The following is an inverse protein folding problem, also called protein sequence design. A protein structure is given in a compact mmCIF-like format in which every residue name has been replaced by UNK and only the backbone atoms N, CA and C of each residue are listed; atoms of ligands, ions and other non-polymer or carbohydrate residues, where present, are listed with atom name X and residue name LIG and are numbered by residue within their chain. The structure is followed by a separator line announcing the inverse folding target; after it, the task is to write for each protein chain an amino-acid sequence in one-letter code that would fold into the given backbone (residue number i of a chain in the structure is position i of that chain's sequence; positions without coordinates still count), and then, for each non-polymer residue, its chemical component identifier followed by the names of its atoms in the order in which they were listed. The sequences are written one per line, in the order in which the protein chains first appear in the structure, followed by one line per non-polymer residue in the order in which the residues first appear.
data_IF_585446355055
#
_entry.id   IF_585446355055
#
_cell.length_a   1.000
_cell.length_b   1.000
_cell.length_c   1.000
_cell.angle_alpha   90.00
_cell.angle_beta   90.00
_cell.angle_gamma   90.00
#
_symmetry.space_group_name_H-M   'P 1'
#
loop_
_entity.id
_entity.type
_entity.pdbx_description
1 polymer ?
#
# COMPACT_ATOMS: atom_id res chain seq x y z
N UNK A 1 3.44 45.33 60.84
CA UNK A 1 3.90 45.04 59.50
C UNK A 1 4.21 43.75 59.31
N UNK A 2 3.18 43.15 58.80
CA UNK A 2 3.38 41.62 58.66
C UNK A 2 3.19 41.18 57.03
N UNK A 3 4.09 40.33 56.78
CA UNK A 3 4.36 39.95 55.60
C UNK A 3 3.39 39.26 54.60
N UNK A 4 2.89 39.34 53.40
CA UNK A 4 2.13 38.87 52.84
C UNK A 4 2.91 37.87 51.72
N UNK A 5 3.05 36.80 52.02
CA UNK A 5 3.20 35.53 51.23
C UNK A 5 2.32 35.68 49.85
N UNK A 6 3.18 35.37 48.78
CA UNK A 6 2.28 35.18 46.94
C UNK A 6 1.80 33.34 46.81
N UNK A 7 0.19 33.94 46.54
CA UNK A 7 -0.88 32.59 46.20
C UNK A 7 -0.18 31.64 45.29
N UNK A 8 -0.09 30.36 45.54
CA UNK A 8 0.28 29.22 44.52
C UNK A 8 -0.16 28.90 43.14
N UNK A 9 0.02 29.19 42.38
CA UNK A 9 -0.76 29.22 40.68
C UNK A 9 -1.50 27.99 40.64
N UNK A 10 -2.63 28.48 40.14
CA UNK A 10 -4.04 27.09 39.86
C UNK A 10 -3.30 26.30 38.80
N UNK A 11 -4.29 24.76 38.96
CA UNK A 11 -3.64 24.15 38.30
C UNK A 11 -3.83 24.39 36.56
N UNK A 12 -3.14 24.10 35.96
CA UNK A 12 -3.10 24.40 33.47
C UNK A 12 -4.26 23.68 33.70
N UNK A 13 -5.05 23.80 32.81
CA UNK A 13 -6.24 23.55 32.01
C UNK A 13 -5.63 22.24 31.27
N UNK A 14 -6.14 20.79 30.97
CA UNK A 14 -5.91 19.87 30.58
C UNK A 14 -6.77 19.97 28.93
N UNK A 15 -5.44 20.20 28.20
CA UNK A 15 -5.17 20.03 26.87
C UNK A 15 -5.52 18.98 26.15
N UNK A 16 -6.86 18.99 25.37
CA UNK A 16 -7.40 18.58 24.27
C UNK A 16 -7.64 16.52 24.21
N UNK A 17 -8.71 16.22 24.16
CA UNK A 17 -9.10 15.26 24.09
C UNK A 17 -8.74 15.08 22.53
N UNK A 18 -7.88 14.07 22.00
CA UNK A 18 -7.47 13.59 21.01
C UNK A 18 -8.64 12.94 20.35
N UNK A 19 -8.99 13.01 19.51
CA UNK A 19 -10.56 12.53 18.43
C UNK A 19 -9.48 11.33 18.17
N UNK A 20 -10.28 10.13 18.49
CA UNK A 20 -9.99 8.80 17.68
C UNK A 20 -9.72 8.87 16.15
N UNK A 21 -8.75 8.13 15.18
CA UNK A 21 -8.97 8.29 14.10
C UNK A 21 -10.42 7.55 13.79
N UNK A 22 -11.00 8.43 12.69
CA UNK A 22 -12.58 8.09 12.24
C UNK A 22 -11.87 6.57 11.52
N UNK A 23 -12.20 5.25 11.98
CA UNK A 23 -12.39 3.94 11.16
C UNK A 23 -13.10 3.97 10.40
N UNK A 24 -13.26 3.72 8.96
CA UNK A 24 -14.47 4.10 7.87
C UNK A 24 -15.15 2.84 8.13
N UNK A 25 -16.65 3.17 8.39
CA UNK A 25 -17.56 2.21 8.77
C UNK A 25 -18.17 2.18 7.00
N UNK A 26 -17.73 1.20 6.53
CA UNK A 26 -18.40 0.92 5.10
C UNK A 26 -20.13 0.87 5.18
N UNK A 27 -21.11 1.77 4.29
CA UNK A 27 -22.48 1.23 4.19
C UNK A 27 -22.45 0.27 3.26
N UNK A 28 -21.86 0.03 2.59
CA UNK A 28 -21.37 -1.05 1.14
C UNK A 28 -20.04 -1.34 1.41
N UNK A 29 -19.63 -3.00 1.13
CA UNK A 29 -18.64 -3.91 0.63
C UNK A 29 -18.34 -3.61 -0.89
N UNK A 30 -17.11 -3.37 -0.85
CA UNK A 30 -17.05 -3.93 -2.47
C UNK A 30 -17.12 -5.23 -2.74
N UNK A 31 -18.08 -5.22 -3.90
CA UNK A 31 -18.60 -6.79 -4.48
C UNK A 31 -17.05 -7.45 -4.66
N UNK A 32 -15.96 -7.20 -4.64
CA UNK A 32 -14.40 -8.41 -4.78
C UNK A 32 -13.28 -7.53 -4.39
N UNK A 33 -12.78 -8.04 -4.14
CA UNK A 33 -11.37 -7.70 -3.70
C UNK A 33 -10.53 -8.35 -4.51
N UNK A 34 -9.73 -7.54 -5.02
CA UNK A 34 -8.41 -7.79 -5.55
C UNK A 34 -7.15 -7.49 -5.43
N UNK A 35 -6.63 -8.56 -4.66
CA UNK A 35 -5.07 -8.22 -3.59
C UNK A 35 -3.99 -8.80 -4.63
N UNK A 36 -3.49 -7.42 -5.26
CA UNK A 36 -2.32 -8.21 -6.66
C UNK A 36 -0.71 -7.44 -5.95
N UNK A 37 -0.03 -8.84 -5.63
CA UNK A 37 1.68 -8.34 -5.28
C UNK A 37 2.17 -8.45 -6.86
N UNK A 38 3.04 -7.06 -6.35
CA UNK A 38 3.64 -7.32 -7.57
C UNK A 38 5.42 -7.45 -7.29
N UNK A 39 5.63 -8.22 -7.95
CA UNK A 39 7.22 -8.24 -8.23
C UNK A 39 7.48 -7.45 -9.94
N UNK A 40 8.92 -7.14 -10.15
CA UNK A 40 9.56 -6.52 -11.44
C UNK A 40 9.48 -7.85 -12.71
N UNK A 41 9.29 -8.50 -12.24
CA UNK A 41 9.22 -9.48 -13.36
C UNK A 41 7.77 -10.64 -13.37
N UNK A 42 7.24 -10.49 -14.68
CA UNK A 42 5.93 -11.29 -14.33
C UNK A 42 5.30 -12.79 -13.57
N UNK A 43 6.45 -13.34 -13.69
CA UNK A 43 6.81 -14.54 -13.10
C UNK A 43 6.83 -14.48 -11.44
N UNK A 44 6.46 -13.06 -11.12
CA UNK A 44 6.64 -12.70 -9.45
C UNK A 44 4.99 -12.00 -9.45
N UNK A 45 4.30 -11.84 -10.02
CA UNK A 45 3.24 -11.34 -10.16
C UNK A 45 2.23 -11.99 -9.92
N UNK A 46 1.03 -11.79 -8.75
CA UNK A 46 0.20 -12.50 -8.02
C UNK A 46 -1.04 -12.28 -7.65
N UNK A 47 -1.92 -12.58 -8.00
CA UNK A 47 -3.56 -11.81 -7.60
C UNK A 47 -4.20 -13.42 -7.00
N UNK A 48 -4.82 -12.64 -6.15
CA UNK A 48 -5.82 -13.37 -4.67
C UNK A 48 -7.25 -12.77 -5.05
N UNK A 49 -8.01 -13.64 -5.27
CA UNK A 49 -9.45 -12.59 -5.43
C UNK A 49 -10.18 -13.01 -4.29
N UNK A 50 -11.17 -12.16 -3.64
CA UNK A 50 -12.47 -12.48 -3.20
C UNK A 50 -13.25 -12.11 -2.98
N UNK A 51 -14.77 -12.66 -3.75
CA UNK A 51 -16.03 -12.18 -3.68
C UNK A 51 -16.47 -12.08 -3.02
N UNK A 52 -17.69 -10.84 -2.74
CA UNK A 52 -19.05 -11.08 -1.75
C UNK A 52 -20.28 -11.98 -2.34
N UNK A 53 -20.58 -12.51 -1.75
CA UNK A 53 -21.51 -13.59 -1.63
C UNK A 53 -22.61 -13.73 -0.68
N UNK A 54 -24.13 -13.18 -0.24
CA UNK A 54 -24.91 -13.11 0.23
C UNK A 54 -24.00 -12.98 1.99
N UNK A 55 -23.72 -11.64 1.65
CA UNK A 55 -23.05 -11.14 2.63
C UNK A 55 -21.43 -11.82 3.20
N UNK A 56 -20.72 -12.77 2.61
CA UNK A 56 -19.86 -13.65 2.99
C UNK A 56 -18.46 -12.88 1.41
N UNK A 57 -17.68 -12.85 2.14
CA UNK A 57 -15.97 -13.05 1.11
C UNK A 57 -15.99 -14.66 0.89
N UNK A 58 -15.82 -15.21 -0.50
CA UNK A 58 -15.73 -16.23 -1.10
C UNK A 58 -13.89 -16.21 -1.77
N UNK A 59 -12.79 -16.81 -0.70
CA UNK A 59 -11.54 -16.58 -1.72
C UNK A 59 -11.61 -17.59 -2.80
N UNK A 60 -10.77 -17.49 -3.76
CA UNK A 60 -10.32 -17.87 -4.74
C UNK A 60 -8.54 -18.24 -4.50
N UNK A 61 -7.75 -19.59 -4.90
CA UNK A 61 -6.68 -19.40 -4.76
C UNK A 61 -6.23 -18.51 -5.88
N UNK A 62 -4.76 -17.93 -5.44
CA UNK A 62 -4.05 -17.00 -6.33
C UNK A 62 -3.88 -17.63 -7.71
N UNK A 63 -3.41 -16.94 -8.33
CA UNK A 63 -3.32 -17.28 -10.16
C UNK A 63 -2.24 -16.32 -10.18
N UNK A 64 -1.22 -16.58 -11.13
CA UNK A 64 -0.23 -15.73 -11.61
C UNK A 64 -0.73 -14.66 -12.62
N UNK A 65 -0.31 -13.44 -12.84
CA UNK A 65 -0.82 -11.91 -13.63
C UNK A 65 0.55 -11.94 -14.62
N UNK A 66 -0.10 -12.62 -15.56
CA UNK A 66 0.80 -12.80 -16.88
C UNK A 66 1.36 -11.66 -17.78
N UNK A 67 0.00 -11.37 -18.51
CA UNK A 67 -0.91 -10.21 -19.11
C UNK A 67 -1.22 -9.29 -18.24
N UNK A 68 -0.43 -8.11 -18.28
CA UNK A 68 -1.19 -6.96 -17.73
C UNK A 68 -2.30 -5.93 -18.42
N UNK A 69 -2.20 -6.17 -19.69
CA UNK A 69 -2.77 -5.72 -20.49
C UNK A 69 -4.39 -6.44 -20.03
N UNK A 70 -4.08 -7.55 -19.89
CA UNK A 70 -5.38 -8.74 -19.58
C UNK A 70 -6.13 -8.42 -17.79
N UNK A 71 -5.42 -7.21 -17.34
CA UNK A 71 -6.13 -7.40 -16.11
C UNK A 71 -7.14 -6.42 -16.44
N UNK A 72 -8.49 -7.06 -15.84
CA UNK A 72 -9.77 -6.34 -15.54
C UNK A 72 -10.06 -5.58 -14.17
N UNK A 73 -10.42 -4.57 -14.38
CA UNK A 73 -10.68 -3.35 -13.25
C UNK A 73 -12.02 -3.83 -13.08
N UNK A 74 -12.93 -5.27 -12.71
CA UNK A 74 -14.44 -5.15 -12.05
C UNK A 74 -15.19 -3.55 -12.05
N UNK A 75 -16.36 -3.73 -11.73
CA UNK A 75 -17.21 -2.45 -11.48
C UNK A 75 -17.51 -2.74 -9.86
N UNK A 76 -17.32 -2.07 -9.04
CA UNK A 76 -17.52 -2.16 -7.45
C UNK A 76 -16.49 -3.40 -6.34
N UNK A 77 -15.41 -3.30 -7.26
CA UNK A 77 -14.10 -3.81 -7.12
C UNK A 77 -13.18 -2.64 -6.22
N UNK A 78 -12.68 -3.22 -5.12
CA UNK A 78 -11.62 -2.65 -4.53
C UNK A 78 -10.08 -3.64 -5.41
N UNK A 79 -9.24 -2.73 -6.14
CA UNK A 79 -7.77 -3.61 -6.44
C UNK A 79 -7.00 -2.85 -5.77
N UNK A 80 -6.32 -3.41 -5.00
CA UNK A 80 -4.87 -3.12 -3.85
C UNK A 80 -3.61 -3.64 -4.81
N UNK A 81 -2.41 -2.73 -4.95
CA UNK A 81 -1.25 -3.42 -5.16
C UNK A 81 -0.26 -3.46 -4.52
N UNK A 82 0.14 -3.83 -3.94
CA UNK A 82 1.71 -4.09 -3.21
C UNK A 82 2.72 -3.16 -4.24
N UNK A 83 2.69 -1.86 -4.45
CA UNK A 83 3.38 -0.57 -4.50
C UNK A 83 2.80 0.71 -4.65
N UNK A 84 3.90 1.48 -4.20
CA UNK A 84 4.12 2.90 -3.75
C UNK A 84 2.80 3.71 -5.42
N UNK A 85 1.46 4.10 -4.56
CA UNK A 85 0.55 4.95 -5.37
C UNK A 85 0.53 6.21 -4.73
N UNK A 86 1.53 7.44 -5.38
CA UNK A 86 1.96 8.41 -5.19
C UNK A 86 3.67 9.25 -5.02
N UNK A 87 3.60 10.03 -4.59
CA UNK A 87 5.27 10.18 -5.03
C UNK A 87 5.34 11.11 -3.58
N UNK A 88 6.68 11.39 -3.10
CA UNK A 88 6.66 12.06 -1.59
C UNK A 88 6.73 13.75 -2.04
N UNK A 89 5.74 14.47 -0.90
CA UNK A 89 6.16 15.96 -0.44
C UNK A 89 7.39 16.88 -1.11
N UNK A 90 8.46 15.93 -0.82
CA UNK A 90 9.47 17.14 -2.19
C UNK A 90 9.94 16.96 -2.99
N UNK A 91 9.47 15.53 -3.72
CA UNK A 91 9.52 15.41 -4.93
C UNK A 91 8.25 16.44 -5.73
N UNK A 92 7.03 15.94 -5.39
CA UNK A 92 5.97 17.03 -5.91
C UNK A 92 5.85 18.43 -6.12
N UNK A 93 6.74 19.18 -4.89
CA UNK A 93 7.19 20.51 -4.68
C UNK A 93 8.74 20.80 -5.91
N UNK A 94 9.21 19.52 -6.02
CA UNK A 94 10.61 20.08 -7.54
C UNK A 94 10.16 20.04 -8.55
N UNK A 95 9.07 18.68 -8.74
CA UNK A 95 8.43 18.41 -10.25
C UNK A 95 7.12 19.71 -10.58
N UNK A 96 6.83 20.28 -9.65
CA UNK A 96 5.68 21.65 -9.47
C UNK A 96 4.02 20.82 -9.88
N UNK A 97 4.14 19.52 -8.96
CA UNK A 97 3.18 18.86 -9.05
C UNK A 97 2.20 19.13 -8.00
N UNK A 98 0.92 19.58 -8.31
CA UNK A 98 -0.06 19.53 -7.27
C UNK A 98 -1.15 18.76 -6.82
N UNK A 99 -1.37 17.94 -8.18
CA UNK A 99 -1.96 16.61 -7.97
C UNK A 99 -1.69 15.47 -8.31
N UNK A 100 -1.11 14.64 -7.77
CA UNK A 100 -0.76 13.01 -8.45
C UNK A 100 -1.82 12.37 -9.19
N UNK A 101 -2.93 12.64 -8.78
CA UNK A 101 -4.13 11.61 -9.88
C UNK A 101 -4.30 12.94 -11.74
N UNK A 102 -4.11 14.17 -10.95
CA UNK A 102 -3.36 15.13 -12.88
C UNK A 102 -2.27 14.62 -13.28
N UNK A 103 -0.99 14.16 -12.60
CA UNK A 103 0.36 13.95 -12.62
C UNK A 103 0.13 12.55 -13.09
N UNK A 104 -0.74 11.79 -12.96
CA UNK A 104 -0.56 10.20 -14.20
C UNK A 104 -1.15 10.58 -14.96
N UNK A 105 -2.20 11.81 -15.55
CA UNK A 105 -2.45 11.74 -17.22
C UNK A 105 -1.31 12.89 -17.61
N UNK A 106 0.18 13.14 -17.02
CA UNK A 106 0.66 13.81 -17.70
C UNK A 106 1.92 12.92 -17.84
N UNK A 107 2.32 12.32 -17.12
CA UNK A 107 3.67 11.24 -16.89
C UNK A 107 3.52 10.28 -18.30
N UNK A 108 4.57 10.38 -19.34
CA UNK A 108 4.93 9.70 -20.46
C UNK A 108 4.66 10.77 -21.61
N UNK A 109 4.21 11.78 -21.10
CA UNK A 109 3.49 13.22 -22.33
C UNK A 109 3.83 14.33 -21.73
N UNK A 110 4.46 15.60 -22.91
CA UNK A 110 4.76 16.65 -22.87
C UNK A 110 6.35 16.95 -22.18
N UNK A 111 5.99 17.88 -21.00
CA UNK A 111 7.41 17.87 -20.23
C UNK A 111 8.03 16.94 -19.60
N UNK A 112 6.66 15.77 -19.18
CA UNK A 112 6.92 14.13 -18.45
C UNK A 112 7.28 13.23 -19.38
N UNK A 113 7.35 13.44 -20.86
CA UNK A 113 7.36 12.34 -21.64
C UNK A 113 8.43 11.12 -21.46
N UNK A 114 9.69 11.67 -20.76
CA UNK A 114 10.50 10.81 -20.38
C UNK A 114 10.28 10.19 -19.06
N UNK A 115 9.15 10.27 -18.61
CA UNK A 115 9.09 10.42 -16.95
C UNK A 115 9.21 8.68 -16.70
N UNK A 116 8.75 7.95 -17.37
CA UNK A 116 8.46 6.40 -17.49
C UNK A 116 10.24 5.77 -18.45
N UNK A 117 11.31 6.80 -18.82
CA UNK A 117 12.08 6.05 -19.38
C UNK A 117 13.18 5.94 -17.97
N UNK A 118 13.99 4.79 -17.99
CA UNK A 118 14.94 4.86 -16.55
C UNK A 118 16.03 5.15 -17.23
N UNK A 119 16.49 6.10 -16.22
CA UNK A 119 17.71 6.77 -16.22
C UNK A 119 18.85 5.82 -16.35
N UNK A 120 19.92 5.86 -17.28
CA UNK A 120 20.73 4.79 -17.60
C UNK A 120 22.16 5.13 -16.89
N UNK A 121 22.50 6.64 -17.64
CA UNK A 121 23.61 7.24 -16.48
C UNK A 121 23.00 8.37 -15.35
N UNK A 122 24.42 9.37 -14.95
CA UNK A 122 24.21 10.08 -13.91
C UNK A 122 23.52 11.47 -14.96
N UNK A 123 23.77 11.70 -16.24
CA UNK A 123 23.22 12.61 -16.89
C UNK A 123 22.08 12.28 -17.50
N UNK A 124 21.40 11.89 -17.39
CA UNK A 124 20.00 11.35 -17.97
C UNK A 124 19.03 11.57 -16.76
N UNK A 125 19.21 11.89 -15.35
CA UNK A 125 18.74 12.07 -14.17
C UNK A 125 18.13 13.39 -14.17
N UNK A 126 16.87 13.67 -14.43
CA UNK A 126 16.10 14.53 -14.30
C UNK A 126 14.84 14.50 -13.20
N UNK A 127 14.42 15.37 -12.36
CA UNK A 127 12.80 15.90 -12.57
C UNK A 127 11.96 15.08 -13.34
N UNK A 128 12.11 15.19 -14.82
CA UNK A 128 11.46 14.82 -15.56
C UNK A 128 11.88 13.22 -15.97
N UNK A 129 12.83 12.63 -15.45
CA UNK A 129 13.07 11.27 -15.66
C UNK A 129 13.69 10.58 -14.63
N UNK A 130 12.91 10.61 -13.34
CA UNK A 130 13.84 10.23 -12.25
C UNK A 130 14.17 9.03 -11.67
N UNK A 131 13.34 8.17 -12.24
CA UNK A 131 13.92 6.54 -12.60
C UNK A 131 15.13 5.83 -12.48
N UNK A 132 16.04 5.67 -11.36
CA UNK A 132 17.55 4.95 -11.75
C UNK A 132 17.92 4.15 -10.71
N UNK A 133 18.91 2.97 -11.37
CA UNK A 133 19.27 3.29 -12.50
C UNK A 133 18.49 2.23 -13.51
N UNK A 134 19.08 2.27 -14.69
CA UNK A 134 18.15 1.02 -15.86
C UNK A 134 18.64 -0.07 -15.18
N UNK A 135 20.37 -0.32 -14.99
CA UNK A 135 21.14 -1.46 -14.62
C UNK A 135 21.65 -1.00 -13.67
N UNK A 136 21.98 -2.21 -12.38
CA UNK A 136 22.85 -2.16 -11.83
C UNK A 136 24.30 -2.40 -11.81
N UNK A 137 25.24 -1.48 -12.57
CA UNK A 137 26.15 -1.88 -12.75
C UNK A 137 27.44 -1.18 -12.04
N UNK A 138 28.66 -2.08 -12.24
CA UNK A 138 29.76 -1.05 -11.75
C UNK A 138 29.98 -0.02 -11.54
N UNK A 139 29.99 1.69 -10.40
CA UNK A 139 29.58 2.48 -10.25
C UNK A 139 28.37 3.28 -10.70
N UNK A 140 27.15 2.57 -10.27
CA UNK A 140 26.24 3.35 -10.61
C UNK A 140 26.19 3.73 -8.47
N UNK A 141 25.83 5.06 -8.32
CA UNK A 141 25.80 5.41 -7.47
C UNK A 141 24.36 6.63 -6.52
N UNK A 142 23.92 6.24 -5.68
CA UNK A 142 23.07 6.98 -4.72
C UNK A 142 23.17 8.52 -4.71
N UNK A 143 24.77 8.88 -4.89
CA UNK A 143 25.10 10.25 -5.35
C UNK A 143 24.41 10.63 -6.78
N UNK A 144 24.32 10.05 -7.74
CA UNK A 144 23.96 10.45 -8.85
C UNK A 144 22.54 11.03 -8.44
N UNK A 145 21.88 10.50 -7.85
CA UNK A 145 20.41 11.19 -7.65
C UNK A 145 20.70 11.95 -7.07
N UNK A 146 21.37 11.88 -5.93
CA UNK A 146 20.82 13.33 -4.90
C UNK A 146 21.67 14.58 -5.52
N UNK A 147 22.38 14.29 -6.68
CA UNK A 147 23.49 15.61 -7.54
C UNK A 147 21.62 16.19 -8.53
N UNK A 148 21.03 15.22 -8.84
CA UNK A 148 19.93 15.74 -9.81
C UNK A 148 18.85 16.11 -9.00
N UNK A 149 18.52 15.46 -7.80
CA UNK A 149 16.95 15.51 -7.55
C UNK A 149 17.24 16.39 -6.03
N UNK A 150 18.64 16.27 -5.79
CA UNK A 150 18.50 16.77 -4.58
C UNK A 150 17.68 16.15 -3.25
N UNK A 151 16.98 16.30 -2.69
CA UNK A 151 16.52 15.90 -0.98
C UNK A 151 15.24 15.19 -1.59
N UNK A 152 14.88 15.14 -2.81
CA UNK A 152 13.69 14.54 -3.51
C UNK A 152 14.02 12.73 -3.65
N UNK A 153 15.27 12.79 -4.02
CA UNK A 153 15.73 11.25 -4.51
C UNK A 153 15.29 10.46 -3.73
N UNK A 154 15.45 10.79 -1.98
CA UNK A 154 15.24 9.76 -1.31
C UNK A 154 14.17 10.05 -0.61
N UNK A 155 13.29 11.02 -0.27
CA UNK A 155 12.03 11.52 0.43
C UNK A 155 11.50 10.52 0.46
N UNK A 156 11.08 9.71 1.75
CA UNK A 156 9.86 8.51 1.77
C UNK A 156 8.73 9.71 1.76
N UNK A 157 7.43 8.88 1.25
CA UNK A 157 6.09 9.58 1.70
C UNK A 157 6.07 9.44 3.13
N UNK A 158 5.37 10.14 4.47
CA UNK A 158 4.74 9.91 5.53
C UNK A 158 4.48 7.40 5.68
N UNK A 159 3.41 7.80 4.71
CA UNK A 159 3.25 6.47 5.01
C UNK A 159 4.94 4.89 4.47
N UNK A 160 5.66 5.60 3.65
CA UNK A 160 6.99 4.85 3.53
C UNK A 160 7.45 4.63 4.50
N UNK A 161 8.01 6.04 5.61
CA UNK A 161 8.34 5.93 6.30
C UNK A 161 7.51 5.10 7.83
N UNK A 162 6.53 5.27 7.71
CA UNK A 162 5.67 4.04 9.05
C UNK A 162 5.84 2.84 8.61
N UNK A 163 6.02 2.61 7.17
CA UNK A 163 6.23 1.12 6.96
C UNK A 163 7.79 0.57 6.36
N UNK A 164 8.66 1.35 6.47
CA UNK A 164 9.95 1.21 6.28
C UNK A 164 10.16 0.65 4.42
N UNK A 165 9.44 1.04 3.92
CA UNK A 165 9.40 1.21 2.29
C UNK A 165 10.70 1.88 2.14
N UNK A 166 11.09 0.78 0.69
CA UNK A 166 12.18 1.48 -0.14
C UNK A 166 11.75 2.61 -0.59
N UNK A 167 13.33 3.38 -0.93
CA UNK A 167 12.90 5.05 -1.90
C UNK A 167 12.24 4.59 -3.47
N UNK A 168 11.48 5.64 -3.90
CA UNK A 168 10.63 4.86 -5.52
C UNK A 168 11.38 5.43 -6.64
N UNK A 169 12.62 6.17 -6.17
CA UNK A 169 13.38 6.30 -7.61
C UNK A 169 14.85 5.44 -7.79
N UNK A 170 15.06 4.92 -6.78
CA UNK A 170 16.47 3.88 -6.39
C UNK A 170 16.14 3.07 -6.97
N UNK A 171 16.54 1.99 -8.22
CA UNK A 171 16.10 0.44 -8.62
C UNK A 171 16.66 -0.33 -8.42
N UNK A 172 17.60 -0.46 -7.74
CA UNK A 172 18.78 -1.74 -7.76
C UNK A 172 18.91 -1.88 -5.92
N UNK A 173 19.37 -3.30 -5.33
CA UNK A 173 19.13 -3.73 -4.52
C UNK A 173 17.81 -4.01 -3.60
N UNK A 174 17.95 -4.58 -2.75
CA UNK A 174 16.72 -5.18 -1.65
C UNK A 174 15.59 -3.80 -2.07
N UNK A 175 14.58 -3.92 -1.39
CA UNK A 175 13.19 -3.34 -1.18
C UNK A 175 13.31 -2.14 -2.55
N UNK A 176 13.53 -2.52 -3.64
CA UNK A 176 12.98 -1.62 -4.64
C UNK A 176 11.61 -1.98 -4.82
N UNK A 177 11.11 -0.76 -4.81
CA UNK A 177 9.26 -0.71 -5.06
C UNK A 177 9.08 0.06 -6.86
N UNK A 178 10.34 0.99 -7.35
CA UNK A 178 9.89 2.20 -8.13
C UNK A 178 9.68 1.38 -9.73
N UNK A 179 10.13 -0.04 -9.92
CA UNK A 179 9.57 -0.81 -11.31
C UNK A 179 8.27 -0.88 -11.33
N UNK A 180 7.83 -1.30 -9.77
CA UNK A 180 6.52 -1.87 -9.75
C UNK A 180 5.91 -0.63 -9.51
N UNK A 181 5.75 -0.10 -9.40
CA UNK A 181 5.17 1.93 -9.36
C UNK A 181 5.27 2.14 -10.95
N UNK A 182 6.03 2.37 -11.31
CA UNK A 182 6.35 2.96 -12.96
C UNK A 182 5.22 2.00 -13.74
N UNK A 183 5.74 0.72 -13.66
CA UNK A 183 4.55 -0.19 -14.73
C UNK A 183 3.31 -0.35 -13.96
N UNK A 184 2.78 -0.57 -13.31
CA UNK A 184 1.49 0.23 -12.46
C UNK A 184 0.81 1.30 -12.58
N UNK A 185 1.58 2.17 -12.61
CA UNK A 185 1.26 3.84 -12.57
C UNK A 185 0.78 3.85 -14.89
N UNK A 186 1.73 3.47 -15.64
CA UNK A 186 1.90 3.20 -16.55
C UNK A 186 0.75 2.19 -17.63
N UNK A 187 1.14 1.35 -16.89
CA UNK A 187 0.11 -0.02 -17.81
C UNK A 187 -1.31 0.10 -17.19
N UNK A 188 -1.40 0.07 -16.00
CA UNK A 188 -3.06 0.18 -15.91
C UNK A 188 -3.56 1.13 -14.99
N UNK A 189 -2.73 2.14 -14.33
CA UNK A 189 -3.70 3.33 -13.82
C UNK A 189 -4.02 4.21 -15.00
N UNK A 190 -2.62 4.44 -15.58
CA UNK A 190 -3.03 5.73 -16.19
C UNK A 190 -3.91 5.65 -17.82
N UNK A 191 -3.82 4.70 -18.21
CA UNK A 191 -5.08 4.39 -19.22
C UNK A 191 -6.48 4.16 -18.63
N UNK A 192 -6.66 3.80 -17.75
CA UNK A 192 -7.90 3.67 -17.00
C UNK A 192 -8.54 5.40 -16.01
N UNK A 193 -7.69 6.05 -15.98
CA UNK A 193 -8.06 7.27 -15.15
C UNK A 193 -9.28 7.63 -15.14
N UNK A 194 -10.06 7.68 -16.37
CA UNK A 194 -11.35 8.14 -16.60
C UNK A 194 -12.73 7.36 -15.78
N UNK A 195 -11.91 5.75 -15.83
CA UNK A 195 -12.95 4.63 -14.72
C UNK A 195 -12.85 4.39 -13.62
N UNK A 196 -11.37 4.63 -13.36
CA UNK A 196 -11.14 4.02 -11.86
C UNK A 196 -11.38 5.35 -10.91
N UNK A 197 -11.45 5.33 -9.76
CA UNK A 197 -11.17 5.61 -8.79
C UNK A 197 -9.94 5.50 -7.96
N UNK A 198 -9.22 5.96 -7.26
CA UNK A 198 -7.94 6.26 -7.37
C UNK A 198 -7.54 7.05 -5.43
N UNK A 199 -7.76 5.70 -4.52
CA UNK A 199 -8.22 6.07 -3.04
C UNK A 199 -6.38 6.46 -2.53
N UNK A 200 -6.05 7.65 -1.88
CA UNK A 200 -6.90 8.45 -1.37
C UNK A 200 -7.50 9.37 -2.43
N UNK A 201 -7.03 9.52 -3.04
CA UNK A 201 -6.86 11.13 -4.41
C UNK A 201 -8.25 11.36 -4.79
N UNK A 202 -9.24 10.52 -4.97
CA UNK A 202 -10.67 11.11 -4.98
C UNK A 202 -11.24 11.19 -3.95
N UNK A 203 -11.01 10.38 -2.71
CA UNK A 203 -11.72 11.63 -1.54
C UNK A 203 -12.01 9.92 -0.57
N UNK A 204 -12.64 9.96 0.24
CA UNK A 204 -12.72 9.01 1.25
C UNK A 204 -12.85 7.49 1.06
N UNK A 205 -12.67 6.35 1.66
CA UNK A 205 -12.70 5.34 0.93
C UNK A 205 -14.36 4.89 0.93
N UNK A 206 -14.76 5.17 1.98
CA UNK A 206 -16.30 4.93 2.07
C UNK A 206 -17.02 5.28 0.55
N UNK A 207 -16.69 6.81 0.31
CA UNK A 207 -17.37 7.48 -0.48
C UNK A 207 -16.69 6.12 -2.23
N UNK A 208 -16.15 6.35 -2.78
CA UNK A 208 -15.30 5.51 -3.57
C UNK A 208 -16.41 4.06 -3.48
N UNK A 209 -16.11 3.47 -2.66
CA UNK A 209 -17.32 1.88 -2.50
C UNK A 209 -18.15 2.28 -2.93
N UNK A 210 -19.25 3.24 -2.58
CA UNK A 210 -20.28 3.71 -2.91
C UNK A 210 -20.65 4.18 -4.28
N UNK A 211 -19.71 4.61 -4.67
CA UNK A 211 -19.69 4.98 -6.24
C UNK A 211 -20.16 3.95 -7.00
N UNK A 212 -19.80 2.15 -6.94
CA UNK A 212 -19.69 1.39 -7.57
C UNK A 212 -18.44 1.42 -8.46
N UNK A 213 -17.67 2.13 -8.88
CA UNK A 213 -16.19 2.28 -9.97
C UNK A 213 -15.50 1.54 -9.03
N UNK A 214 -14.45 0.91 -10.11
CA UNK A 214 -13.55 0.08 -9.27
C UNK A 214 -12.55 0.85 -8.83
N UNK A 215 -12.11 1.18 -7.74
CA UNK A 215 -11.19 1.20 -6.54
C UNK A 215 -10.29 0.67 -6.47
N UNK A 216 -9.00 1.89 -7.21
CA UNK A 216 -7.46 1.61 -7.12
C UNK A 216 -6.72 1.91 -5.55
N UNK A 217 -5.94 1.48 -5.08
CA UNK A 217 -5.17 1.74 -3.80
C UNK A 217 -4.17 0.83 -3.81
N UNK A 218 -3.08 1.35 -3.01
CA UNK A 218 -1.79 0.87 -2.38
C UNK A 218 -1.98 -0.18 -1.40
N UNK A 219 -1.81 -1.40 -0.80
CA UNK A 219 -1.40 -2.21 0.23
C UNK A 219 -0.22 -2.59 0.39
N UNK A 220 0.07 -2.84 1.37
CA UNK A 220 1.30 -3.83 1.77
C UNK A 220 1.17 -4.83 2.81
N UNK A 221 1.67 -6.21 2.04
CA UNK A 221 1.02 -7.61 2.72
C UNK A 221 1.81 -7.82 4.22
N UNK A 222 3.24 -7.96 4.49
CA UNK A 222 3.78 -8.08 5.31
C UNK A 222 2.98 -7.05 6.35
N UNK A 223 2.27 -5.42 5.99
CA UNK A 223 1.19 -4.74 7.05
C UNK A 223 0.49 -4.89 7.46
N UNK A 224 -0.82 -5.54 6.44
CA UNK A 224 -1.87 -6.22 6.43
C UNK A 224 -2.12 -7.49 7.57
N UNK A 225 -0.55 -8.34 7.39
CA UNK A 225 -0.98 -9.47 8.08
C UNK A 225 -0.93 -9.00 9.35
N UNK A 226 -0.22 -8.14 10.18
CA UNK A 226 -0.26 -7.49 11.21
C UNK A 226 -1.48 -7.25 12.10
N UNK A 227 -2.23 -6.42 10.96
CA UNK A 227 -3.47 -5.82 11.85
C UNK A 227 -4.59 -7.12 11.96
N UNK A 228 -4.15 -8.40 11.40
CA UNK A 228 -4.80 -9.83 12.34
C UNK A 228 -3.99 -10.24 13.54
N UNK A 229 -2.69 -9.54 14.07
CA UNK A 229 -1.91 -9.99 14.64
C UNK A 229 -1.51 -11.17 14.50
N UNK A 230 -0.87 -11.42 13.32
CA UNK A 230 -0.29 -12.29 12.82
C UNK A 230 0.91 -11.97 12.22
N UNK A 231 2.15 -12.73 11.95
CA UNK A 231 3.32 -12.09 11.57
C UNK A 231 3.99 -13.59 11.09
N UNK A 232 5.44 -13.23 9.95
CA UNK A 232 5.81 -14.14 9.56
C UNK A 232 7.56 -13.70 9.61
N UNK A 233 7.97 -15.09 9.89
CA UNK A 233 9.42 -14.77 10.40
C UNK A 233 10.16 -14.47 8.61
N UNK A 234 10.28 -16.03 8.37
CA UNK A 234 11.08 -15.73 7.15
C UNK A 234 9.81 -16.08 5.77
N UNK A 235 9.73 -14.92 4.81
CA UNK A 235 8.71 -15.31 3.99
C UNK A 235 9.21 -16.35 2.86
N UNK A 236 10.87 -16.49 2.56
CA UNK A 236 11.51 -17.53 1.56
C UNK A 236 11.48 -19.19 2.25
N UNK A 237 11.15 -19.14 3.53
CA UNK A 237 11.10 -20.31 4.24
C UNK A 237 9.23 -20.85 4.33
N UNK A 238 9.31 -22.22 3.50
CA UNK A 238 7.93 -22.76 3.32
C UNK A 238 7.19 -23.44 4.91
N UNK A 239 8.39 -23.65 5.47
CA UNK A 239 7.80 -23.98 6.87
C UNK A 239 7.43 -22.92 7.21
N UNK A 240 7.58 -21.34 7.71
CA UNK A 240 7.48 -20.55 8.08
C UNK A 240 6.03 -19.86 7.63
N UNK A 241 5.99 -20.15 6.20
CA UNK A 241 4.97 -19.61 5.26
C UNK A 241 3.68 -20.63 5.95
N UNK A 242 4.03 -21.97 6.00
CA UNK A 242 2.81 -22.80 6.60
C UNK A 242 2.67 -22.57 8.09
N UNK A 243 3.69 -22.49 8.97
CA UNK A 243 3.28 -22.02 10.29
C UNK A 243 2.26 -20.57 10.11
N UNK A 244 2.38 -19.86 9.49
CA UNK A 244 1.56 -18.30 9.83
C UNK A 244 0.45 -18.37 8.68
N UNK A 245 0.16 -19.35 7.82
CA UNK A 245 -0.90 -19.74 7.13
C UNK A 245 -2.02 -20.69 8.21
N UNK A 246 -1.75 -21.17 9.09
CA UNK A 246 -2.19 -22.15 10.51
C UNK A 246 -2.01 -20.87 11.52
N UNK A 247 -1.67 -20.12 11.70
CA UNK A 247 -1.90 -18.91 12.55
C UNK A 247 -3.13 -18.03 12.26
N UNK A 248 -2.63 -18.00 11.24
CA UNK A 248 -3.99 -17.24 10.14
C UNK A 248 -5.45 -17.96 10.04
N UNK A 249 -5.29 -19.52 9.58
CA UNK A 249 -6.69 -20.11 9.88
C UNK A 249 -7.25 -20.28 11.35
N UNK A 250 -6.38 -19.86 12.43
CA UNK A 250 -6.93 -20.10 13.57
C UNK A 250 -7.78 -19.01 14.15
N UNK A 251 -6.93 -17.85 13.96
CA UNK A 251 -7.14 -16.32 13.94
C UNK A 251 -8.79 -15.96 13.04
N UNK A 252 -9.24 -15.98 11.42
CA UNK A 252 -9.99 -16.27 11.15
C UNK A 252 -10.88 -16.65 10.80
N UNK A 253 -10.44 -18.21 10.94
CA UNK A 253 -10.95 -19.61 10.32
C UNK A 253 -12.78 -19.93 11.19
N UNK A 254 -12.88 -19.11 12.29
CA UNK A 254 -14.16 -18.76 13.22
C UNK A 254 -15.24 -18.09 12.38
N UNK A 255 -14.98 -16.79 10.88
CA UNK A 255 -15.76 -16.26 11.01
C UNK A 255 -16.30 -16.74 9.76
N UNK A 256 -17.12 -16.97 9.94
CA UNK A 256 -18.27 -17.42 9.24
C UNK A 256 -18.73 -16.69 7.57
N UNK A 257 -18.38 -15.19 7.68
CA UNK A 257 -18.28 -14.11 7.17
C UNK A 257 -16.95 -14.20 5.24
N UNK A 258 -15.93 -14.94 5.81
CA UNK A 258 -15.05 -15.40 5.56
C UNK A 258 -15.14 -16.90 5.10
N UNK A 259 -15.35 -17.18 3.54
CA UNK A 259 -14.59 -18.23 3.22
C UNK A 259 -13.39 -18.78 2.62
N UNK A 260 -13.02 -19.37 3.08
CA UNK A 260 -11.10 -20.07 3.13
C UNK A 260 -11.40 -21.59 2.80
N UNK A 261 -12.15 -21.99 2.10
CA UNK A 261 -12.20 -23.38 1.63
C UNK A 261 -11.03 -23.85 0.69
N UNK A 262 -11.25 -22.63 -0.42
CA UNK A 262 -10.65 -22.95 -1.88
C UNK A 262 -8.86 -22.91 -1.74
N UNK A 263 -8.51 -22.01 -0.39
CA UNK A 263 -7.59 -21.65 0.17
C UNK A 263 -6.32 -22.45 1.35
N UNK A 264 -7.53 -22.68 1.68
CA UNK A 264 -6.96 -23.36 3.30
C UNK A 264 -6.25 -24.44 3.51
N UNK A 265 -5.81 -25.56 2.29
CA UNK A 265 -4.61 -26.49 2.21
C UNK A 265 -3.94 -25.61 1.54
N UNK A 266 -3.89 -24.44 0.76
CA UNK A 266 -2.32 -23.97 0.36
C UNK A 266 -1.77 -22.98 1.67
N UNK A 267 -2.70 -22.14 2.22
CA UNK A 267 -2.28 -22.16 4.01
C UNK A 267 -1.71 -22.79 4.52
N UNK A 268 -1.99 -24.17 4.69
CA UNK A 268 -1.94 -24.96 5.92
C UNK A 268 -0.39 -25.49 5.35
N UNK A 269 -0.11 -25.86 3.92
CA UNK A 269 1.01 -26.49 3.20
C UNK A 269 1.63 -25.20 2.47
N UNK A 270 1.71 -24.04 2.83
CA UNK A 270 3.32 -22.98 2.52
C UNK A 270 3.20 -22.55 1.28
N UNK A 271 2.79 -22.52 0.69
CA UNK A 271 2.46 -22.47 -1.13
C UNK A 271 3.10 -23.34 -1.86
N UNK A 272 3.91 -24.55 -1.32
CA UNK A 272 4.70 -25.07 -2.02
C UNK A 272 6.12 -25.48 -1.12
N UNK A 273 7.13 -26.08 -1.91
CA UNK A 273 8.45 -25.86 -1.61
C UNK A 273 9.45 -25.09 -1.78
N UNK A 274 9.03 -24.20 -2.89
CA UNK A 274 10.14 -23.16 -3.19
C UNK A 274 9.96 -22.10 -2.78
N UNK A 275 10.76 -21.13 -2.85
CA UNK A 275 11.07 -19.68 -2.52
C UNK A 275 10.16 -19.33 -3.48
N UNK A 276 9.71 -19.25 -4.56
CA UNK A 276 8.70 -18.72 -5.12
C UNK A 276 6.81 -18.35 -4.55
N UNK A 277 7.06 -19.44 -3.79
CA UNK A 277 5.89 -19.49 -3.49
C UNK A 277 5.09 -18.18 -2.48
N UNK A 278 6.34 -17.32 -1.89
CA UNK A 278 5.95 -15.97 -1.30
C UNK A 278 5.38 -15.58 -1.80
N UNK A 279 5.24 -15.17 -3.32
CA UNK A 279 4.14 -14.41 -4.26
C UNK A 279 3.21 -14.41 -3.60
N UNK A 280 2.41 -15.74 -3.79
CA UNK A 280 1.03 -16.17 -4.10
C UNK A 280 1.22 -15.98 -2.48
N UNK A 281 1.39 -16.49 -1.77
CA UNK A 281 1.09 -16.15 -0.16
C UNK A 281 1.11 -15.01 0.07
N UNK A 282 1.99 -14.19 0.15
CA UNK A 282 1.70 -12.40 -0.08
C UNK A 282 0.47 -11.85 -0.45
N UNK A 283 0.00 -12.23 -1.82
CA UNK A 283 -1.47 -11.87 -2.33
C UNK A 283 -2.83 -12.14 -1.73
N UNK A 284 -2.16 -13.66 -1.24
CA UNK A 284 -3.72 -14.33 -0.80
C UNK A 284 -3.83 -14.09 0.89
N UNK A 285 -2.48 -13.46 1.42
CA UNK A 285 -2.62 -13.13 3.14
C UNK A 285 -3.06 -11.70 3.17
N UNK A 286 -3.18 -10.98 2.22
CA UNK A 286 -3.40 -9.46 1.99
C UNK A 286 -4.98 -9.64 1.59
N UNK A 287 -4.80 -10.47 0.93
CA UNK A 287 -6.78 -10.58 0.48
C UNK A 287 -7.72 -10.78 1.86
N UNK A 288 -7.03 -11.97 2.41
CA UNK A 288 -7.42 -12.18 3.94
C UNK A 288 -8.05 -10.68 4.55
N UNK A 289 -6.73 -10.35 4.89
CA UNK A 289 -6.29 -9.34 5.84
C UNK A 289 -7.51 -8.06 5.30
N UNK A 290 -7.90 -7.55 4.07
CA UNK A 290 -8.49 -6.70 3.61
C UNK A 290 -9.90 -7.07 3.58
N UNK A 291 -10.21 -8.65 3.39
CA UNK A 291 -11.47 -8.61 3.67
C UNK A 291 -11.87 -8.80 4.98
N UNK A 292 -11.40 -9.11 5.78
CA UNK A 292 -11.51 -8.82 7.28
C UNK A 292 -11.66 -7.41 7.90
N UNK A 293 -10.74 -6.37 7.27
CA UNK A 293 -10.72 -5.04 7.65
C UNK A 293 -11.96 -4.52 7.28
N UNK A 294 -12.41 -4.78 6.03
CA UNK A 294 -13.77 -4.43 5.44
C UNK A 294 -14.97 -4.44 6.09
N UNK A 295 -14.82 -5.73 6.40
CA UNK A 295 -16.15 -7.03 7.27
C UNK A 295 -16.04 -5.90 8.78
N UNK A 296 -15.46 -5.89 9.04
CA UNK A 296 -15.23 -5.63 10.22
C UNK A 296 -15.36 -3.90 10.58
N UNK A 297 -15.30 -3.05 9.93
CA UNK A 297 -15.38 -1.58 9.59
C UNK A 297 -14.21 -1.46 9.57
N UNK A 298 -13.26 -2.03 10.17
CA UNK A 298 -11.99 -1.52 10.66
C UNK A 298 -10.96 -1.18 9.44
N UNK A 299 -11.38 -0.41 8.97
CA UNK A 299 -10.43 0.34 7.81
C UNK A 299 -10.12 1.67 8.09
N UNK A 300 -8.79 2.08 8.02
CA UNK A 300 -8.73 3.60 8.42
C UNK A 300 -8.53 4.42 7.64
N UNK A 301 -9.39 5.72 7.26
CA UNK A 301 -9.04 6.32 6.34
C UNK A 301 -7.46 6.68 6.63
N UNK A 302 -7.12 7.50 4.97
CA UNK A 302 -5.77 8.07 4.96
C UNK A 302 -5.82 9.61 5.66
N UNK A 303 -4.88 10.10 5.78
CA UNK A 303 -4.97 11.51 6.88
C UNK A 303 -4.86 12.76 5.40
N UNK A 304 -5.45 13.59 5.75
CA UNK A 304 -5.43 14.39 4.75
C UNK A 304 -4.31 14.99 3.75
N UNK A 305 -3.04 15.09 4.61
CA UNK A 305 -2.12 15.55 4.01
C UNK A 305 -1.59 14.59 2.86
N UNK A 306 -2.43 13.26 2.74
CA UNK A 306 -1.95 12.28 1.71
C UNK A 306 -2.71 12.76 0.03
N UNK A 307 -4.17 13.25 0.53
CA UNK A 307 -4.45 13.42 -0.61
C UNK A 307 -4.44 13.85 -1.87
N UNK A 308 -2.60 14.94 -1.72
CA UNK A 308 -2.88 15.46 -2.81
C UNK A 308 -1.99 14.57 -3.58
N UNK A 309 -0.82 14.43 -2.58
CA UNK A 309 0.35 13.56 -4.34
C UNK A 309 0.55 12.34 -3.25
N UNK A 310 0.89 12.49 -2.05
CA UNK A 310 1.48 11.18 -1.39
C UNK A 310 0.68 9.64 -1.74
N UNK A 311 -0.13 9.97 -1.41
CA UNK A 311 -0.90 8.78 -0.98
C UNK A 311 -1.21 8.00 -0.31
N UNK A 312 -1.76 6.68 0.64
CA UNK A 312 -1.75 5.93 1.74
C UNK A 312 -1.35 4.44 1.54
N UNK A 313 -1.37 3.85 2.52
CA UNK A 313 -1.55 2.20 1.96
C UNK A 313 -2.48 1.63 3.40
N UNK A 314 -3.72 1.10 2.79
CA UNK A 314 -4.91 0.68 2.95
C UNK A 314 -4.49 -0.25 4.43
N UNK A 315 -5.07 -0.46 5.48
CA UNK A 315 -4.54 -0.66 6.87
C UNK A 315 -3.99 0.11 7.26
N UNK A 316 -2.72 1.16 6.91
CA UNK A 316 -2.10 1.53 8.05
C UNK A 316 -3.51 2.61 8.30
N UNK A 317 -2.53 3.48 9.66
CA UNK A 317 -3.48 4.57 10.83
C UNK A 317 -2.52 5.69 10.00
N UNK A 318 -3.43 6.68 10.40
CA UNK A 318 -2.99 7.66 10.47
C UNK A 318 -1.76 8.25 11.87
N UNK A 319 -0.72 8.81 12.09
CA UNK A 319 0.14 9.29 12.75
C UNK A 319 -1.16 10.18 13.97
N UNK A 320 -1.13 9.59 15.28
CA UNK A 320 -2.24 10.11 16.35
C UNK A 320 -3.30 9.07 16.65
N UNK A 321 -3.17 7.74 15.92
CA UNK A 321 -4.30 7.36 15.77
C UNK A 321 -3.56 5.27 16.64
N UNK A 322 -2.83 6.14 17.52
CA UNK A 322 -2.06 4.40 18.18
C UNK A 322 -3.02 4.17 19.08
N UNK A 323 -3.66 2.65 18.79
CA UNK A 323 -4.44 2.35 19.94
C UNK A 323 -3.18 2.13 21.07
N UNK A 324 -4.06 2.42 22.41
CA UNK A 324 -3.48 2.19 23.80
C UNK A 324 -2.50 0.92 23.19
N UNK A 325 -1.45 0.82 24.02
CA UNK A 325 -0.34 -0.39 24.37
C UNK A 325 -1.33 -0.81 25.85
N UNK A 326 -1.80 -2.06 25.97
CA UNK A 326 -2.16 -2.65 27.47
C UNK A 326 -0.73 -2.29 28.84
N UNK A 327 -1.58 -1.68 29.06
CA UNK A 327 -0.46 -1.57 30.30
C UNK A 327 -0.31 -3.08 30.73
N UNK A 328 1.19 -3.20 31.04
CA UNK A 328 1.68 -4.78 31.67
C UNK A 328 1.71 -4.59 32.94
N UNK A 329 0.80 -5.29 33.63
CA UNK A 329 1.02 -5.68 34.88
C UNK A 329 1.11 -7.21 34.67
#
# INVERSE_FOLDING_TARGET
MIGIAPRPAGPQPRDGLRRAPRASRLRRLPAEILAIDWGSTPAKRQICRAVLRRGRYVLAPPRPLEDVGALELPDGALIAFDCPIGVAREYAATAGLRSFRAALGLFGTGRFGRFYEIAAQADDITTERPFYPLRGVRGTSRDDLRKALGVAAFAPRACDRQAGAGPIFWLVGPRQVGRSAACIWRDIIAPHLGRVALWPFDGPLTALVASGRPVVAEMYPAYLLRTLGVTVARKSDPAARAACGRALLRRVGTDVRLDLDAVRRLLRGGFGPSRSGEDPFDATIACIALAKLLLDGAMPEAPDHARAVEGWILGLPSEGASTARPASD
#
